data_IF_546766528751
#
_entry.id   IF_546766528751
#
_cell.length_a   1.000
_cell.length_b   1.000
_cell.length_c   1.000
_cell.angle_alpha   90.00
_cell.angle_beta   90.00
_cell.angle_gamma   90.00
#
_symmetry.space_group_name_H-M   'P 1'
#
loop_
_entity.id
_entity.type
_entity.pdbx_description
1 polymer ?
#
# COMPACT_ATOMS: atom_id res chain seq x y z
N UNK A 1 4.42 10.39 -2.07
CA UNK A 1 3.13 10.40 -1.47
C UNK A 1 2.74 9.11 -0.53
N UNK A 2 2.42 9.76 0.57
CA UNK A 2 1.34 8.73 1.20
C UNK A 2 0.21 8.28 0.82
N UNK A 3 -0.32 6.53 0.89
CA UNK A 3 -1.65 6.20 0.54
C UNK A 3 -1.69 4.66 1.61
N UNK A 4 -3.18 4.82 1.77
CA UNK A 4 -3.50 3.57 2.23
C UNK A 4 -4.25 2.56 1.45
N UNK A 5 -3.88 1.25 1.11
CA UNK A 5 -4.67 0.61 -0.24
C UNK A 5 -5.39 -0.31 0.42
N UNK A 6 -6.68 -0.35 0.41
CA UNK A 6 -7.42 -1.40 0.87
C UNK A 6 -8.12 -2.72 0.09
N UNK A 7 -7.48 -3.97 1.21
CA UNK A 7 -7.29 -5.09 0.46
C UNK A 7 -8.51 -5.88 0.61
N UNK A 8 -9.89 -5.57 0.48
CA UNK A 8 -10.63 -5.89 0.82
C UNK A 8 -11.03 -7.45 0.10
N UNK A 9 -10.72 -7.43 -0.80
CA UNK A 9 -10.18 -8.38 -2.27
C UNK A 9 -9.92 -9.66 -1.40
N UNK A 10 -8.85 -9.64 -0.55
CA UNK A 10 -8.33 -11.15 0.38
C UNK A 10 -8.95 -10.91 1.83
N UNK A 11 -9.05 -9.50 2.23
CA UNK A 11 -10.16 -10.03 3.69
C UNK A 11 -10.89 -8.85 3.72
N UNK A 12 -12.34 -8.48 3.79
CA UNK A 12 -13.27 -7.29 4.08
C UNK A 12 -12.25 -6.47 5.57
N UNK A 13 -12.57 -4.99 5.15
CA UNK A 13 -11.88 -3.99 5.86
C UNK A 13 -10.59 -3.75 6.04
N UNK A 14 -9.96 -4.47 5.45
CA UNK A 14 -8.20 -4.67 5.54
C UNK A 14 -7.57 -4.27 4.92
N UNK A 15 -6.19 -3.08 5.22
CA UNK A 15 -6.12 -1.98 4.45
C UNK A 15 -4.30 -2.30 4.75
N UNK A 16 -3.38 -1.98 3.94
CA UNK A 16 -2.32 -1.58 3.94
C UNK A 16 -1.41 -0.36 3.69
N UNK A 17 -0.65 0.48 4.73
CA UNK A 17 0.10 1.51 4.48
C UNK A 17 1.28 0.94 3.35
N UNK A 18 1.14 2.11 2.53
CA UNK A 18 2.15 2.25 1.33
C UNK A 18 2.92 3.43 1.17
N UNK A 19 3.80 3.81 0.85
CA UNK A 19 4.66 4.90 0.10
C UNK A 19 5.04 4.88 -1.33
N UNK A 20 4.36 5.85 -2.01
CA UNK A 20 4.61 5.90 -3.38
C UNK A 20 5.80 7.17 -3.65
N UNK A 21 6.83 6.47 -3.90
CA UNK A 21 7.86 7.70 -4.76
C UNK A 21 8.37 7.43 -6.17
N UNK A 22 8.80 8.67 -6.41
CA UNK A 22 9.63 8.87 -7.88
C UNK A 22 10.70 8.30 -7.70
N UNK A 23 11.32 7.51 -8.38
CA UNK A 23 12.77 7.35 -8.20
C UNK A 23 13.20 7.41 -9.82
N UNK A 24 14.29 7.89 -9.91
CA UNK A 24 14.80 8.69 -11.66
C UNK A 24 12.84 8.73 -12.51
N UNK A 25 12.75 8.14 -13.39
CA UNK A 25 11.20 7.66 -14.26
C UNK A 25 10.70 6.69 -13.62
N UNK A 26 10.85 6.20 -12.19
CA UNK A 26 10.02 4.72 -12.30
C UNK A 26 9.43 5.04 -10.31
N UNK A 27 7.72 4.78 -10.69
CA UNK A 27 7.60 4.89 -9.37
C UNK A 27 7.57 4.05 -8.66
N UNK A 28 8.13 4.00 -7.86
CA UNK A 28 8.43 3.29 -6.37
C UNK A 28 7.32 3.21 -5.02
N UNK A 29 6.96 1.55 -5.02
CA UNK A 29 6.43 1.65 -3.58
C UNK A 29 7.15 0.70 -2.67
N UNK A 30 6.98 1.17 -1.87
CA UNK A 30 7.45 0.73 -0.19
C UNK A 30 5.74 0.21 0.43
N UNK A 31 6.05 -0.87 0.87
CA UNK A 31 4.74 -1.34 1.65
C UNK A 31 5.38 -1.97 2.89
N UNK A 32 4.39 -1.72 3.88
CA UNK A 32 4.51 -1.85 5.40
C UNK A 32 4.04 -2.88 5.45
N UNK A 33 5.38 -3.66 6.76
CA UNK A 33 4.96 -5.27 7.19
C UNK A 33 3.64 -5.48 7.77
N UNK A 34 3.09 -4.50 8.35
CA UNK A 34 1.81 -4.84 9.36
C UNK A 34 0.52 -4.56 8.32
N UNK A 35 -0.42 -5.17 8.54
CA UNK A 35 -1.76 -5.19 7.40
C UNK A 35 -2.85 -3.91 9.06
N UNK A 36 -3.57 -3.43 8.26
CA UNK A 36 -4.23 -3.23 9.42
C UNK A 36 -5.62 -2.82 9.34
N UNK A 37 -7.02 -2.91 10.27
CA UNK A 37 -8.40 -2.66 9.37
C UNK A 37 -9.08 -1.23 9.88
N UNK A 38 -8.24 -0.37 10.01
CA UNK A 38 -8.53 1.31 10.73
C UNK A 38 -7.49 1.95 9.44
N UNK A 39 -7.85 2.71 9.01
CA UNK A 39 -7.38 3.70 8.01
C UNK A 39 -6.01 4.68 9.06
N UNK A 40 -6.24 5.05 10.04
CA UNK A 40 -6.15 5.60 11.03
C UNK A 40 -4.57 5.12 11.48
N UNK A 41 -5.04 3.55 11.53
CA UNK A 41 -3.95 2.60 12.33
C UNK A 41 -2.46 2.78 11.08
N UNK A 42 -3.17 2.39 9.98
CA UNK A 42 -2.05 2.28 8.74
C UNK A 42 -1.23 3.59 8.66
N UNK A 43 -2.64 4.38 8.75
CA UNK A 43 -1.63 6.09 8.31
C UNK A 43 -0.64 6.35 9.80
N UNK A 44 -0.60 5.70 10.92
CA UNK A 44 -0.09 5.98 11.79
C UNK A 44 1.50 5.09 11.71
N UNK A 45 1.27 4.01 11.16
CA UNK A 45 2.51 3.20 10.72
C UNK A 45 3.41 3.95 9.64
N UNK A 46 2.28 4.66 8.83
CA UNK A 46 3.59 5.52 7.89
C UNK A 46 4.16 6.58 8.49
N UNK A 47 3.22 7.04 9.73
CA UNK A 47 4.04 8.46 10.15
C UNK A 47 5.43 8.00 11.01
N UNK A 48 5.03 6.97 11.67
CA UNK A 48 5.80 6.42 12.62
C UNK A 48 7.16 5.72 11.83
N UNK A 49 7.02 5.33 10.96
CA UNK A 49 7.88 5.07 9.57
C UNK A 49 8.31 3.34 10.52
N UNK A 50 7.45 2.64 10.74
CA UNK A 50 7.30 1.18 10.94
C UNK A 50 8.18 0.15 9.66
N UNK A 51 8.89 -0.74 10.17
CA UNK A 51 9.11 -1.85 9.26
C UNK A 51 8.39 -2.22 8.22
N UNK A 52 8.87 -1.70 6.94
CA UNK A 52 8.73 -2.16 5.64
C UNK A 52 9.30 -2.78 4.85
N UNK A 53 9.13 -3.43 4.11
CA UNK A 53 9.51 -4.01 2.50
C UNK A 53 10.34 -3.39 1.60
N UNK A 54 11.14 -3.76 1.20
CA UNK A 54 12.17 -2.75 -0.04
C UNK A 54 11.59 -2.50 -0.92
N UNK A 55 11.90 -1.14 -1.39
CA UNK A 55 11.09 -0.45 -2.27
C UNK A 55 10.71 -1.14 -3.84
N UNK A 56 9.89 -1.71 -4.27
CA UNK A 56 9.56 -2.26 -5.68
C UNK A 56 9.16 -1.60 -6.41
N UNK A 57 9.21 -1.80 -7.92
CA UNK A 57 8.20 -0.46 -9.08
C UNK A 57 7.06 -0.86 -9.25
N UNK A 58 6.12 0.16 -9.12
CA UNK A 58 4.47 -0.44 -9.19
C UNK A 58 4.12 -1.26 -9.58
N UNK A 59 4.74 -1.33 -11.52
CA UNK A 59 4.09 -2.31 -11.93
C UNK A 59 4.40 -3.74 -11.32
N UNK A 60 5.03 -4.15 -11.20
CA UNK A 60 5.97 -5.47 -9.90
C UNK A 60 5.03 -5.60 -9.01
N UNK A 61 4.36 -4.33 -7.73
CA UNK A 61 4.16 -4.16 -6.89
C UNK A 61 2.45 -4.87 -7.30
N UNK A 62 2.55 -4.20 -8.34
CA UNK A 62 0.68 -4.39 -8.58
C UNK A 62 0.63 -5.78 -9.22
N UNK A 63 1.61 -6.37 -10.02
CA UNK A 63 1.31 -7.57 -10.40
C UNK A 63 1.92 -8.73 -9.42
N UNK A 64 2.50 -8.82 -8.05
CA UNK A 64 2.29 -9.35 -7.15
C UNK A 64 0.98 -9.31 -6.20
N UNK A 65 0.45 -8.40 -6.22
CA UNK A 65 -0.77 -7.78 -5.50
C UNK A 65 -2.32 -9.07 -6.26
N UNK A 66 -1.44 -8.62 -7.98
CA UNK A 66 -3.02 -9.07 -8.83
C UNK A 66 -3.07 -10.78 -9.16
N UNK A 67 -2.35 -11.37 -8.46
CA UNK A 67 -2.48 -13.04 -8.42
C UNK A 67 -3.99 -13.15 -7.10
N UNK A 68 -4.41 -12.21 -7.19
CA UNK A 68 -5.75 -11.98 -6.12
C UNK A 68 -6.70 -10.78 -6.42
N UNK A 69 -7.70 -11.19 -7.32
CA UNK A 69 -8.57 -10.14 -7.93
C UNK A 69 -8.38 -8.72 -8.63
N UNK A 70 -9.20 -8.93 -9.68
CA UNK A 70 -9.22 -7.52 -10.90
C UNK A 70 -10.00 -6.84 -10.92
N UNK A 71 -10.94 -7.68 -9.79
CA UNK A 71 -11.63 -5.50 -9.07
C UNK A 71 -10.85 -4.62 -8.25
N UNK A 72 -9.63 -5.13 -7.57
CA UNK A 72 -8.95 -3.92 -6.77
C UNK A 72 -9.40 -2.52 -7.13
N UNK A 73 -9.25 -1.79 -6.13
CA UNK A 73 -9.81 0.10 -6.50
C UNK A 73 -8.95 0.71 -5.66
N UNK A 74 -7.66 0.65 -5.61
CA UNK A 74 -7.12 1.64 -5.69
C UNK A 74 -7.39 3.25 -4.84
N UNK A 75 -7.80 3.22 -4.12
CA UNK A 75 -8.44 4.95 -2.82
C UNK A 75 -7.47 5.78 -2.68
N UNK A 76 -6.72 6.50 -3.54
CA UNK A 76 -6.35 7.59 -2.71
C UNK A 76 -6.79 8.94 -1.60
N UNK A 77 -6.52 8.17 -0.53
CA UNK A 77 -7.29 8.71 0.74
C UNK A 77 -6.70 10.21 0.83
N UNK A 78 -6.75 11.11 1.06
CA UNK A 78 -6.53 12.48 1.15
C UNK A 78 -6.61 12.66 2.61
N UNK A 79 -5.79 12.85 3.69
CA UNK A 79 -6.10 12.96 4.98
C UNK A 79 -5.82 14.49 5.07
#
# INVERSE_FOLDING_TARGET
MEAVDYADHIEPGKCVPLVAEMDDEDLMITEFTNDYYYPQAAQRAIDRREDAYPPVPFYDWVQNQYLTDKNVKITKIEI
#
